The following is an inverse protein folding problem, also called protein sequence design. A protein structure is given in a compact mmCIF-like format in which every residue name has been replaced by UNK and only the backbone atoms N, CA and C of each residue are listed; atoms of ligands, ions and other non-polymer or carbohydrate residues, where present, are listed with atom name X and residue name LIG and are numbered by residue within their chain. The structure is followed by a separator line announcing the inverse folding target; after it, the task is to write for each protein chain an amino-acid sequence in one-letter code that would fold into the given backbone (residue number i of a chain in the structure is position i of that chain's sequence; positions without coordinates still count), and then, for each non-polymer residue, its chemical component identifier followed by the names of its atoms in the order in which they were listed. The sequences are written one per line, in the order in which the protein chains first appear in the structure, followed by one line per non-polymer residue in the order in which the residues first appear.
data_IF_841275475132
#
_entry.id   IF_841275475132
#
_cell.length_a   1.000
_cell.length_b   1.000
_cell.length_c   1.000
_cell.angle_alpha   90.00
_cell.angle_beta   90.00
_cell.angle_gamma   90.00
#
_symmetry.space_group_name_H-M   'P 1'
#
loop_
_entity.id
_entity.type
_entity.pdbx_description
1 polymer ?
#
# COMPACT_ATOMS: atom_id res chain seq x y z
N UNK A 1 1.32 -15.02 19.88
CA UNK A 1 3.30 -14.28 19.77
C UNK A 1 2.97 -13.19 19.85
N UNK A 2 3.81 -12.24 20.41
CA UNK A 2 4.65 -10.98 20.35
C UNK A 2 5.19 -10.46 18.79
N UNK A 3 4.67 -9.45 18.40
CA UNK A 3 5.20 -9.37 17.30
C UNK A 3 5.68 -7.86 17.78
N UNK A 4 7.26 -7.64 17.53
CA UNK A 4 7.90 -6.26 18.05
C UNK A 4 8.38 -5.87 16.58
N UNK A 5 8.30 -4.42 16.91
CA UNK A 5 8.60 -3.41 15.23
C UNK A 5 10.00 -2.96 15.31
N UNK A 6 11.09 -4.55 14.87
CA UNK A 6 12.06 -4.40 14.45
C UNK A 6 12.50 -3.98 13.33
N UNK A 7 13.20 -5.15 12.37
CA UNK A 7 14.03 -4.36 11.23
C UNK A 7 13.36 -5.96 10.72
N UNK A 8 13.18 -7.20 11.04
CA UNK A 8 12.56 -8.76 10.81
C UNK A 8 11.14 -8.32 10.65
N UNK A 9 10.47 -7.13 11.84
CA UNK A 9 8.88 -7.46 11.69
C UNK A 9 8.30 -5.95 10.61
N UNK A 10 9.51 -5.55 9.86
CA UNK A 10 8.86 -4.62 8.84
C UNK A 10 8.25 -5.01 8.10
N UNK A 11 7.33 -4.21 7.13
CA UNK A 11 6.62 -4.78 6.03
C UNK A 11 7.27 -4.88 4.92
N UNK A 12 8.13 -5.68 5.13
CA UNK A 12 9.06 -6.54 3.23
C UNK A 12 8.91 -7.63 3.13
N UNK A 13 9.33 -7.81 1.97
CA UNK A 13 10.07 -7.29 0.97
C UNK A 13 8.74 -5.72 0.36
N UNK A 14 9.12 -5.10 -0.17
CA UNK A 14 8.01 -4.32 -0.39
C UNK A 14 8.36 -4.71 -2.37
N UNK A 15 7.02 -4.41 -2.76
CA UNK A 15 7.01 -4.83 -4.55
C UNK A 15 6.61 -3.40 -4.59
N UNK A 16 6.47 -3.16 -6.49
CA UNK A 16 6.38 -2.06 -6.83
C UNK A 16 5.47 -2.07 -8.27
N UNK A 17 4.55 -1.22 -8.55
CA UNK A 17 3.99 -1.66 -9.86
C UNK A 17 3.34 -0.02 -9.98
N UNK A 18 3.45 0.19 -11.31
CA UNK A 18 2.99 1.92 -11.98
C UNK A 18 1.13 1.31 -12.01
N UNK A 19 0.82 2.25 -11.83
CA UNK A 19 -0.52 3.21 -11.16
C UNK A 19 -0.74 4.33 -11.15
N UNK A 20 -1.15 4.67 -12.64
CA UNK A 20 -1.57 5.48 -13.07
C UNK A 20 -0.43 6.76 -13.35
N UNK A 21 -0.30 7.92 -12.41
CA UNK A 21 0.53 9.11 -12.76
C UNK A 21 1.94 8.64 -11.48
N UNK A 22 1.58 7.22 -11.14
CA UNK A 22 3.12 6.97 -9.85
C UNK A 22 3.59 5.63 -10.72
N UNK A 23 4.60 4.95 -10.05
CA UNK A 23 5.09 4.05 -9.39
C UNK A 23 4.98 3.73 -8.40
N UNK A 24 3.95 2.55 -7.69
CA UNK A 24 3.53 2.49 -6.47
C UNK A 24 4.66 1.29 -5.39
N UNK A 25 4.85 1.77 -4.30
CA UNK A 25 5.71 1.33 -3.70
C UNK A 25 4.17 0.55 -2.53
N UNK A 26 4.35 -0.61 -2.64
CA UNK A 26 3.56 -1.57 -1.69
C UNK A 26 4.13 -2.97 -1.22
N UNK A 27 3.45 -3.18 0.09
CA UNK A 27 3.24 -4.23 0.80
C UNK A 27 2.09 -5.06 0.49
N UNK A 28 2.32 -6.58 0.23
CA UNK A 28 1.59 -7.58 0.26
C UNK A 28 1.64 -8.16 0.94
N UNK A 29 0.76 -9.11 2.03
CA UNK A 29 0.43 -9.97 2.24
C UNK A 29 -0.89 -11.43 2.42
N UNK A 30 -1.25 -12.40 2.92
CA UNK A 30 -2.25 -13.08 3.03
C UNK A 30 -2.15 -13.89 1.20
N UNK A 31 -3.49 -14.85 1.47
CA UNK A 31 -3.33 -15.20 0.16
C UNK A 31 -4.37 -14.66 -1.14
N UNK A 32 -3.98 -14.83 -2.04
CA UNK A 32 -3.63 -14.15 -3.32
C UNK A 32 -5.21 -13.83 -3.93
N UNK A 33 -5.83 -14.67 -3.58
CA UNK A 33 -7.20 -15.14 -3.67
C UNK A 33 -8.59 -14.76 -2.78
N UNK A 34 -7.63 -14.42 -1.41
CA UNK A 34 -8.56 -13.76 -0.39
C UNK A 34 -9.04 -12.57 -0.56
N UNK A 35 -10.10 -12.13 0.51
CA UNK A 35 -10.50 -11.10 0.76
C UNK A 35 -9.63 -10.08 0.60
N UNK A 36 -9.79 -8.72 0.12
CA UNK A 36 -8.48 -7.62 -0.20
C UNK A 36 -8.91 -6.49 0.86
N UNK A 37 -8.14 -6.70 1.55
CA UNK A 37 -7.81 -5.34 2.57
C UNK A 37 -6.84 -4.77 2.33
N UNK A 38 -7.11 -2.97 1.74
CA UNK A 38 -6.70 -1.94 1.57
C UNK A 38 -6.38 -1.07 2.56
N UNK A 39 -5.06 -1.09 3.05
CA UNK A 39 -4.54 0.04 4.74
C UNK A 39 -4.20 1.23 4.08
N UNK A 40 -4.50 2.13 4.52
CA UNK A 40 -4.17 3.61 3.85
C UNK A 40 -3.53 4.30 4.67
N UNK A 41 -2.31 4.85 5.06
CA UNK A 41 -1.70 5.36 6.06
C UNK A 41 -2.16 7.04 6.35
N UNK A 42 -1.97 7.24 6.78
CA UNK A 42 -2.23 9.19 6.99
C UNK A 42 -1.09 9.31 7.56
N UNK A 43 -1.04 11.01 7.22
CA UNK A 43 -0.36 12.14 7.48
C UNK A 43 0.38 12.10 9.09
N UNK A 44 1.40 12.28 9.98
CA UNK A 44 2.33 11.76 9.25
C UNK A 44 2.92 10.44 9.30
N UNK A 45 2.20 9.54 9.67
CA UNK A 45 2.74 8.13 9.27
C UNK A 45 3.06 7.77 7.98
N UNK A 46 3.42 6.38 7.62
CA UNK A 46 3.57 5.69 6.56
C UNK A 46 3.14 4.46 6.73
N UNK A 47 3.11 3.35 5.85
CA UNK A 47 3.03 1.85 6.01
C UNK A 47 3.21 1.16 7.15
N UNK A 48 4.51 1.65 7.82
CA UNK A 48 4.60 1.06 9.37
C UNK A 48 3.60 1.39 10.61
N UNK A 49 2.65 2.03 9.83
CA UNK A 49 1.39 2.49 10.90
C UNK A 49 0.99 1.15 11.21
N UNK A 50 0.69 -0.35 9.94
CA UNK A 50 -0.10 -1.15 9.74
C UNK A 50 0.84 -2.53 10.21
N UNK A 51 2.30 -2.17 10.89
CA UNK A 51 3.05 -3.70 10.82
C UNK A 51 2.29 -4.64 11.58
N UNK A 52 1.24 -3.83 12.72
CA UNK A 52 1.15 -5.41 13.53
C UNK A 52 -0.40 -5.62 12.89
N UNK A 53 -1.22 -4.83 12.19
CA UNK A 53 -2.19 -4.81 11.81
C UNK A 53 -2.11 -5.82 10.59
N UNK A 54 -1.43 -5.73 9.69
CA UNK A 54 -1.36 -6.76 8.27
C UNK A 54 -0.95 -7.72 8.56
N UNK A 55 0.14 -8.18 9.36
CA UNK A 55 -0.03 -9.81 9.71
C UNK A 55 -0.95 -10.51 10.14
N UNK A 56 -2.16 -9.50 11.39
CA UNK A 56 -2.83 -10.23 11.46
C UNK A 56 -4.18 -10.64 10.58
N UNK A 57 -4.38 -9.60 9.76
CA UNK A 57 -5.25 -9.78 8.56
C UNK A 57 -4.97 -10.52 7.72
N UNK A 58 -3.95 -11.06 7.35
CA UNK A 58 -3.40 -12.02 6.50
C UNK A 58 -3.71 -13.07 7.20
N UNK A 59 -3.39 -13.17 8.13
CA UNK A 59 -3.38 -14.83 9.17
C UNK A 59 -5.14 -14.82 8.87
N UNK A 60 -5.63 -14.45 8.87
CA UNK A 60 -7.11 -14.24 8.83
C UNK A 60 -7.76 -14.62 7.72
N UNK A 61 -6.68 -14.92 6.46
CA UNK A 61 -7.50 -15.18 5.34
C UNK A 61 -7.44 -13.81 4.38
N UNK A 62 -7.06 -13.03 4.83
CA UNK A 62 -7.44 -11.57 4.07
C UNK A 62 -6.26 -11.46 2.97
N UNK A 63 -6.67 -10.84 1.59
CA UNK A 63 -5.06 -10.18 1.06
C UNK A 63 -4.78 -9.02 1.31
N UNK A 64 -3.72 -8.83 2.09
CA UNK A 64 -3.69 -7.53 2.50
C UNK A 64 -2.69 -6.43 1.59
N UNK A 65 -3.16 -5.20 0.81
CA UNK A 65 -2.60 -4.37 0.44
C UNK A 65 -1.98 -3.37 1.51
N UNK A 66 -0.93 -2.60 1.38
CA UNK A 66 -0.19 -1.76 2.26
C UNK A 66 0.60 -0.96 0.95
N UNK A 67 0.02 -0.11 0.59
CA UNK A 67 0.53 1.07 -0.26
C UNK A 67 1.50 2.04 0.41
N UNK A 68 2.03 2.85 -0.10
CA UNK A 68 2.57 4.07 0.14
C UNK A 68 1.97 4.96 -0.55
N UNK A 69 1.57 5.86 -0.27
CA UNK A 69 0.95 7.21 -0.89
C UNK A 69 1.72 7.86 -1.62
N UNK A 70 1.14 8.99 -1.94
CA UNK A 70 1.99 9.93 -3.01
C UNK A 70 3.05 10.53 -2.45
N UNK A 71 4.04 10.71 -2.81
CA UNK A 71 5.35 12.00 -1.67
C UNK A 71 5.74 10.58 -0.12
N UNK A 72 5.28 9.78 -0.39
CA UNK A 72 5.96 8.68 0.44
C UNK A 72 6.34 7.54 0.68
N UNK A 73 7.62 7.24 0.97
CA UNK A 73 8.58 6.16 0.91
C UNK A 73 9.11 6.08 -0.11
N UNK A 74 8.72 4.92 -0.79
CA UNK A 74 9.55 4.49 -2.35
C UNK A 74 8.56 4.60 -3.30
N UNK A 75 7.25 5.07 -3.79
CA UNK A 75 6.30 5.58 -3.92
C UNK A 75 6.53 6.77 -4.66
N UNK A 76 6.89 6.80 -6.15
CA UNK A 76 7.06 7.75 -6.57
C UNK A 76 6.73 8.66 -8.12
N UNK A 77 6.80 9.17 -8.49
CA UNK A 77 5.69 10.05 -9.44
C UNK A 77 6.64 9.58 -10.69
N UNK A 78 6.15 8.74 -11.73
CA UNK A 78 6.34 8.27 -12.97
C UNK A 78 7.54 9.08 -13.91
N UNK A 79 6.77 10.57 -13.98
CA UNK A 79 6.81 11.74 -14.91
C UNK A 79 7.15 12.79 -13.63
N UNK A 80 8.56 13.06 -14.07
CA UNK A 80 8.97 14.26 -13.34
C UNK A 80 8.17 15.97 -13.03
N UNK A 81 7.35 15.77 -14.32
CA UNK A 81 6.48 16.97 -14.64
C UNK A 81 5.09 16.78 -14.37
N UNK A 82 4.73 15.54 -13.57
CA UNK A 82 3.71 15.70 -12.96
C UNK A 82 3.59 16.68 -11.56
N UNK A 83 1.86 16.63 -11.73
CA UNK A 83 1.32 17.58 -10.80
C UNK A 83 1.44 17.14 -9.84
N UNK A 84 2.05 17.83 -8.32
CA UNK A 84 2.06 16.99 -6.98
C UNK A 84 1.21 17.55 -6.13
N UNK A 85 -0.25 17.28 -5.93
CA UNK A 85 -1.01 17.24 -4.93
C UNK A 85 -0.73 16.35 -4.61
N UNK A 86 -1.41 16.69 -3.02
CA UNK A 86 -1.99 15.43 -1.92
C UNK A 86 -3.52 15.71 -1.22
N UNK A 87 -4.16 16.22 -2.23
CA UNK A 87 -5.62 16.53 -2.10
C UNK A 87 -5.86 15.58 -1.78
N UNK A 88 -6.86 14.80 -1.25
CA UNK A 88 -8.11 13.33 -1.21
C UNK A 88 -8.54 12.94 -2.04
N UNK A 89 -8.68 13.90 -3.68
CA UNK A 89 -9.37 13.57 -4.72
C UNK A 89 -8.31 13.16 -5.87
N UNK A 90 -7.28 13.42 -5.16
CA UNK A 90 -5.57 12.55 -6.44
C UNK A 90 -5.37 12.09 -5.48
N UNK A 91 -5.63 11.39 -4.44
CA UNK A 91 -5.37 10.66 -3.27
C UNK A 91 -6.27 8.95 -3.75
N UNK A 92 -7.75 9.68 -3.75
CA UNK A 92 -8.67 8.65 -4.55
C UNK A 92 -8.15 8.11 -5.83
N UNK A 93 -7.85 8.89 -6.55
CA UNK A 93 -7.67 8.41 -7.75
C UNK A 93 -6.13 7.51 -8.12
N UNK A 94 -5.47 7.52 -6.93
CA UNK A 94 -4.03 6.85 -6.88
C UNK A 94 -4.56 5.71 -6.48
N UNK A 95 -5.42 5.18 -5.74
CA UNK A 95 -6.10 4.14 -4.91
C UNK A 95 -6.91 3.27 -6.26
N UNK A 96 -7.36 3.56 -6.77
CA UNK A 96 -8.34 3.70 -8.17
C UNK A 96 -7.57 2.67 -9.08
N UNK A 97 -6.08 3.57 -9.54
CA UNK A 97 -5.15 3.04 -10.02
C UNK A 97 -4.83 2.27 -9.80
N UNK A 98 -4.47 1.81 -8.94
CA UNK A 98 -3.29 1.01 -8.03
C UNK A 98 -4.01 -0.37 -8.14
N UNK A 99 -5.42 -0.12 -7.53
CA UNK A 99 -6.70 -1.82 -7.88
C UNK A 99 -6.71 -2.07 -9.03
N UNK A 100 -6.76 -1.02 -10.44
CA UNK A 100 -6.84 -1.63 -11.41
C UNK A 100 -5.64 -2.53 -12.13
N UNK A 101 -4.83 -1.82 -11.42
CA UNK A 101 -2.90 -2.16 -12.27
C UNK A 101 -3.05 -3.42 -11.55
N UNK A 102 -3.64 -3.96 -10.20
CA UNK A 102 -3.44 -5.03 -9.39
C UNK A 102 -4.50 -5.88 -9.61
N UNK A 103 -5.20 -5.66 -10.76
CA UNK A 103 -6.78 -6.44 -11.56
C UNK A 103 -7.46 -6.59 -9.89
N UNK A 104 -7.78 -5.78 -9.31
CA UNK A 104 -8.53 -6.39 -8.17
C UNK A 104 -10.06 -5.18 -8.39
N UNK A 105 -10.89 -6.23 -8.53
CA UNK A 105 -12.43 -5.22 -8.26
C UNK A 105 -13.53 -5.12 -7.32
N UNK A 106 -12.68 -5.75 -6.37
CA UNK A 106 -13.20 -5.51 -5.04
C UNK A 106 -11.78 -5.28 -4.10
N UNK A 107 -12.26 -4.43 -3.06
CA UNK A 107 -11.79 -4.27 -1.59
C UNK A 107 -12.44 -3.76 -0.80
#
# INVERSE_FOLDING_TARGET
MVVRASSSQRLQPLRHIDAGALNVAYFEAGPHDGPVAVLLHGFPYDIHSYVDVAPMLAGKGCRVIVPYLRGYGETRFRDSAALRSGEQAAVGADLIALLDSLSISRA
#
